data_IF_168835827506
#
_entry.id   IF_168835827506
#
_cell.length_a   1.000
_cell.length_b   1.000
_cell.length_c   1.000
_cell.angle_alpha   90.00
_cell.angle_beta   90.00
_cell.angle_gamma   90.00
#
_symmetry.space_group_name_H-M   'P 1'
#
loop_
_entity.id
_entity.type
_entity.pdbx_description
1 polymer ?
#
# COMPACT_ATOMS: atom_id res chain seq x y z
N UNK A 1 22.74 -5.10 26.90
CA UNK A 1 21.02 -5.94 26.97
C UNK A 1 21.20 -6.39 25.48
N UNK A 2 21.02 -7.32 25.02
CA UNK A 2 20.48 -7.66 23.68
C UNK A 2 19.51 -7.13 22.94
N UNK A 3 19.97 -6.23 22.36
CA UNK A 3 18.59 -5.49 21.55
C UNK A 3 17.79 -6.69 21.07
N UNK A 4 16.31 -6.23 21.26
CA UNK A 4 15.41 -6.82 20.64
C UNK A 4 15.18 -7.44 19.60
N UNK A 5 16.04 -6.54 18.77
CA UNK A 5 16.42 -6.99 17.27
C UNK A 5 17.09 -8.17 17.44
N UNK A 6 18.49 -8.04 18.18
CA UNK A 6 19.19 -9.43 17.79
C UNK A 6 18.30 -10.66 18.39
N UNK A 7 17.45 -10.89 19.72
CA UNK A 7 16.45 -12.00 19.78
C UNK A 7 15.88 -12.02 18.95
N UNK A 8 15.46 -11.06 17.95
CA UNK A 8 14.24 -11.76 16.94
C UNK A 8 15.36 -12.58 15.93
N UNK A 9 16.14 -11.85 15.49
CA UNK A 9 16.97 -12.27 14.73
C UNK A 9 17.79 -13.85 14.91
N UNK A 10 17.97 -13.92 16.60
CA UNK A 10 18.22 -15.31 17.23
C UNK A 10 17.41 -16.41 16.79
N UNK A 11 16.41 -16.21 16.93
CA UNK A 11 14.83 -16.87 16.76
C UNK A 11 14.45 -17.39 15.61
N UNK A 12 14.76 -16.13 14.72
CA UNK A 12 14.52 -16.69 13.20
C UNK A 12 14.98 -17.99 12.83
N UNK A 13 14.49 -19.15 13.02
CA UNK A 13 14.74 -20.03 11.63
C UNK A 13 14.10 -20.65 11.01
N UNK A 14 14.88 -20.17 9.85
CA UNK A 14 14.54 -19.97 8.31
C UNK A 14 14.45 -21.34 8.10
N UNK A 15 15.00 -22.63 8.99
CA UNK A 15 14.57 -24.20 8.66
C UNK A 15 13.24 -24.30 8.70
N UNK A 16 12.95 -23.96 10.18
CA UNK A 16 11.59 -23.74 10.33
C UNK A 16 10.11 -23.00 9.70
N UNK A 17 10.72 -21.80 8.83
CA UNK A 17 10.38 -21.16 7.90
C UNK A 17 9.98 -22.47 6.44
N UNK A 18 11.52 -22.90 6.12
CA UNK A 18 10.90 -23.65 4.96
C UNK A 18 10.27 -24.70 5.01
N UNK A 19 10.21 -25.28 6.37
CA UNK A 19 9.08 -26.57 6.71
C UNK A 19 7.43 -25.86 6.52
N UNK A 20 7.55 -24.69 6.92
CA UNK A 20 5.82 -24.38 7.28
C UNK A 20 5.45 -23.64 5.55
N UNK A 21 5.09 -24.72 4.72
CA UNK A 21 4.57 -24.62 3.09
C UNK A 21 3.14 -24.13 3.49
N UNK A 22 2.68 -23.68 4.59
CA UNK A 22 1.25 -23.03 4.54
C UNK A 22 0.97 -21.32 4.76
N UNK A 23 2.15 -21.71 5.61
CA UNK A 23 2.50 -20.18 5.89
C UNK A 23 3.22 -19.52 4.87
N UNK A 24 3.76 -20.15 4.15
CA UNK A 24 4.51 -19.60 2.86
C UNK A 24 3.36 -19.44 1.73
N UNK A 25 2.37 -20.01 1.80
CA UNK A 25 1.40 -20.61 1.00
C UNK A 25 0.38 -18.70 1.10
N UNK A 26 0.20 -18.79 2.41
CA UNK A 26 -0.51 -17.19 3.03
C UNK A 26 0.60 -16.14 2.58
N UNK A 27 1.80 -16.06 2.75
CA UNK A 27 2.47 -15.34 2.91
C UNK A 27 2.39 -14.48 0.76
N UNK A 28 2.51 -15.41 0.30
CA UNK A 28 2.85 -15.59 -1.31
C UNK A 28 1.48 -14.52 -1.64
N UNK A 29 0.37 -15.49 -1.15
CA UNK A 29 -1.11 -14.94 -1.41
C UNK A 29 -0.82 -13.32 -1.20
N UNK A 30 -0.26 -13.38 0.15
CA UNK A 30 -1.37 -11.77 0.73
C UNK A 30 -0.02 -10.60 -0.09
N UNK A 31 1.22 -11.25 -0.50
CA UNK A 31 1.89 -10.50 -1.41
C UNK A 31 1.21 -10.01 -2.89
N UNK A 32 0.96 -11.41 -3.56
CA UNK A 32 0.37 -11.17 -4.64
C UNK A 32 -1.28 -10.43 -4.90
N UNK A 33 -1.92 -10.04 -3.29
CA UNK A 33 -2.97 -9.30 -3.54
C UNK A 33 -2.37 -7.97 -3.35
N UNK A 34 -1.19 -7.27 -2.46
CA UNK A 34 -0.63 -6.52 -2.20
C UNK A 34 -0.36 -5.74 -3.60
N UNK A 35 0.57 -6.80 -4.67
CA UNK A 35 0.98 -5.86 -5.77
C UNK A 35 -0.72 -5.88 -6.85
N UNK A 36 -1.68 -6.62 -6.61
CA UNK A 36 -3.11 -6.43 -7.44
C UNK A 36 -3.46 -5.19 -6.83
N UNK A 37 -3.29 -4.79 -5.92
CA UNK A 37 -3.65 -3.50 -5.07
C UNK A 37 -2.79 -2.46 -5.62
N UNK A 38 -1.89 -2.72 -5.78
CA UNK A 38 -0.66 -1.99 -6.22
C UNK A 38 -0.79 -1.61 -7.35
N UNK A 39 -1.22 -2.29 -8.54
CA UNK A 39 -1.42 -2.29 -9.46
C UNK A 39 -2.92 -1.23 -10.64
N UNK A 40 -3.64 -1.84 -9.09
CA UNK A 40 -5.21 -0.91 -9.81
C UNK A 40 -4.43 0.79 -9.11
N UNK A 41 -3.67 1.32 -8.29
CA UNK A 41 -3.22 2.68 -7.72
C UNK A 41 -3.10 3.20 -9.25
N UNK A 42 -2.72 2.51 -10.54
CA UNK A 42 -2.04 2.89 -11.16
C UNK A 42 -2.91 3.24 -12.45
N UNK A 43 -4.25 2.56 -12.22
CA UNK A 43 -5.24 2.63 -13.52
C UNK A 43 -6.56 3.80 -12.77
N UNK A 44 -6.06 5.05 -13.68
CA UNK A 44 -7.04 6.30 -13.91
C UNK A 44 -8.50 6.02 -14.36
N UNK A 45 -9.11 6.53 -13.33
CA UNK A 45 -10.85 6.66 -13.74
C UNK A 45 -10.77 7.29 -15.20
N UNK A 46 -11.76 6.54 -15.95
CA UNK A 46 -11.90 7.05 -17.06
C UNK A 46 -12.94 8.43 -17.02
N UNK A 47 -12.59 9.33 -18.35
CA UNK A 47 -12.90 10.27 -18.40
C UNK A 47 -12.69 11.25 -17.76
N UNK A 48 -11.82 11.59 -16.68
CA UNK A 48 -10.83 12.26 -15.85
C UNK A 48 -9.06 12.42 -16.44
N UNK A 49 -8.72 13.47 -16.99
CA UNK A 49 -7.58 13.88 -16.98
C UNK A 49 -6.71 13.88 -15.56
N UNK A 50 -5.69 13.17 -15.69
CA UNK A 50 -4.90 12.83 -14.65
C UNK A 50 -4.31 13.93 -14.23
N UNK A 51 -3.64 14.20 -15.51
CA UNK A 51 -2.57 15.90 -15.20
C UNK A 51 -3.20 16.93 -15.19
N UNK A 52 -4.42 17.23 -15.47
CA UNK A 52 -5.09 18.57 -14.80
C UNK A 52 -5.58 18.74 -13.64
N UNK A 53 -5.68 17.04 -13.52
CA UNK A 53 -6.76 17.35 -11.75
C UNK A 53 -5.06 16.78 -10.86
N UNK A 54 -4.11 16.33 -11.26
CA UNK A 54 -2.48 16.51 -10.59
C UNK A 54 -2.16 18.04 -10.30
N UNK A 55 -2.08 18.61 -11.57
CA UNK A 55 -1.86 20.03 -11.38
C UNK A 55 -2.78 20.95 -10.29
N UNK A 56 -3.97 20.38 -10.27
CA UNK A 56 -5.36 21.19 -9.20
C UNK A 56 -5.32 20.75 -8.01
N UNK A 57 -4.50 18.96 -7.72
CA UNK A 57 -4.30 18.36 -6.91
C UNK A 57 -3.16 19.38 -5.74
N UNK A 58 -1.70 19.17 -6.75
CA UNK A 58 -1.14 20.23 -6.36
C UNK A 58 -0.63 21.54 -5.51
N UNK A 59 -1.89 22.32 -6.09
CA UNK A 59 -1.74 23.57 -5.56
C UNK A 59 -3.03 23.60 -4.64
N UNK A 60 -3.46 22.49 -4.16
CA UNK A 60 -4.48 21.96 -3.04
C UNK A 60 -4.00 21.21 -1.45
N UNK A 61 -2.59 20.66 -2.31
CA UNK A 61 -2.04 19.66 -1.80
C UNK A 61 -1.40 20.35 0.04
N UNK A 62 -1.49 21.44 0.18
CA UNK A 62 -1.22 21.77 1.79
C UNK A 62 -2.16 21.02 2.72
N UNK A 63 -1.12 20.36 3.81
CA UNK A 63 -2.20 19.70 4.75
C UNK A 63 -2.93 18.60 4.79
N UNK A 64 -4.29 18.36 5.33
CA UNK A 64 -4.95 17.38 5.00
C UNK A 64 -5.07 16.56 4.31
N UNK A 65 -5.50 17.39 2.59
CA UNK A 65 -5.31 16.74 1.40
C UNK A 65 -3.60 15.84 0.83
N UNK A 66 -3.05 16.48 1.77
CA UNK A 66 -1.56 15.96 1.02
C UNK A 66 -1.03 14.62 2.16
N UNK A 67 -1.92 14.44 3.45
CA UNK A 67 -1.93 13.18 4.52
C UNK A 67 -2.90 12.29 3.94
N UNK A 68 -4.05 12.67 2.76
CA UNK A 68 -4.67 11.96 2.86
C UNK A 68 -4.29 10.80 1.47
N UNK A 69 -3.14 11.54 0.96
CA UNK A 69 -2.59 11.09 -0.23
C UNK A 69 -1.26 10.47 -0.06
N UNK A 70 -0.99 10.75 1.22
CA UNK A 70 0.40 9.27 1.72
C UNK A 70 -0.62 7.88 1.81
N UNK A 71 -1.71 8.20 2.71
CA UNK A 71 -1.86 7.10 3.53
C UNK A 71 -3.08 6.39 2.08
N UNK A 72 -3.03 7.00 1.08
CA UNK A 72 -3.49 6.43 -0.55
C UNK A 72 -2.89 5.56 -1.32
N UNK A 73 -1.38 6.21 -1.02
CA UNK A 73 -0.40 5.46 -1.45
C UNK A 73 0.11 6.11 -2.89
N UNK A 74 -0.17 7.45 -3.12
CA UNK A 74 -0.76 8.20 -4.53
C UNK A 74 -1.62 8.15 -5.19
N UNK A 75 -2.35 6.96 -5.18
CA UNK A 75 -3.71 6.66 -5.91
C UNK A 75 -4.79 8.11 -5.60
N UNK A 76 -5.08 8.74 -4.65
CA UNK A 76 -5.80 10.48 -4.61
C UNK A 76 -5.16 11.63 -5.96
N UNK A 77 -4.14 11.43 -5.85
CA UNK A 77 -3.49 12.70 -6.69
C UNK A 77 -3.23 12.19 -8.15
N UNK A 78 -3.51 11.03 -8.47
CA UNK A 78 -3.91 10.32 -10.31
C UNK A 78 -5.30 9.74 -10.36
N UNK A 79 -6.17 10.08 -9.28
CA UNK A 79 -7.61 9.74 -9.38
C UNK A 79 -7.53 8.75 -9.79
N UNK A 80 -7.17 7.46 -9.25
CA UNK A 80 -7.08 5.95 -9.48
C UNK A 80 -8.68 5.84 -8.81
N UNK A 81 -8.60 3.95 -9.78
CA UNK A 81 -9.82 3.60 -9.25
C UNK A 81 -9.94 3.30 -7.78
N UNK A 82 -8.81 2.96 -6.54
CA UNK A 82 -8.50 2.97 -5.36
C UNK A 82 -8.02 4.08 -4.58
N UNK A 83 -8.23 5.65 -5.10
CA UNK A 83 -8.31 6.69 -4.73
C UNK A 83 -8.16 6.88 -3.26
N UNK A 84 -9.56 6.39 -2.40
CA UNK A 84 -9.77 6.77 -1.26
C UNK A 84 -9.35 5.26 -0.72
N UNK A 85 -8.64 3.99 -0.94
CA UNK A 85 -7.87 3.42 -0.05
C UNK A 85 -8.92 2.45 0.49
N UNK A 86 -8.75 2.08 1.82
CA UNK A 86 -9.67 0.95 2.94
C UNK A 86 -10.56 2.32 3.35
N UNK A 87 -9.71 3.77 3.26
CA UNK A 87 -11.00 4.50 4.05
C UNK A 87 -12.74 3.96 4.37
N UNK A 88 -13.31 4.06 2.82
CA UNK A 88 -14.88 4.29 2.77
C UNK A 88 -15.14 2.81 3.38
N UNK A 89 -14.26 1.47 3.43
CA UNK A 89 -14.93 0.42 3.82
C UNK A 89 -14.81 0.64 5.59
N UNK A 90 -13.71 1.20 6.14
CA UNK A 90 -13.47 1.56 7.63
C UNK A 90 -14.42 2.46 8.02
N UNK A 91 -15.23 2.95 7.38
CA UNK A 91 -16.17 4.48 8.10
C UNK A 91 -17.80 3.80 8.65
#
# INVERSE_FOLDING_TARGET
MASAAEQLARNLNFATFSKAKELQKRIFFTLGALLVYRLGTYIPLPGIDPEAYARTFEQASSGLTGMLNMFSGGAVRRMAIFALNLIPYIT
#
